data_IF_013335017657
#
_entry.id   IF_013335017657
#
_cell.length_a   1.000
_cell.length_b   1.000
_cell.length_c   1.000
_cell.angle_alpha   90.00
_cell.angle_beta   90.00
_cell.angle_gamma   90.00
#
_symmetry.space_group_name_H-M   'P 1'
#
loop_
_entity.id
_entity.type
_entity.pdbx_description
1 polymer ?
#
# COMPACT_ATOMS: atom_id res chain seq x y z
N UNK A 1 -1.30 -37.19 28.08
CA UNK A 1 -1.89 -35.96 28.41
C UNK A 1 -1.43 -34.48 27.19
N UNK A 2 0.16 -35.52 26.69
CA UNK A 2 0.92 -34.34 25.31
C UNK A 2 0.23 -34.20 23.98
N UNK A 3 0.04 -34.96 23.12
CA UNK A 3 -0.63 -34.89 22.29
C UNK A 3 -1.84 -34.16 21.93
N UNK A 4 -2.66 -33.65 22.99
CA UNK A 4 -4.17 -32.85 22.84
C UNK A 4 -3.43 -31.55 22.96
N UNK A 5 -2.67 -31.51 24.43
CA UNK A 5 -2.13 -30.22 24.13
C UNK A 5 -1.41 -29.44 23.01
N UNK A 6 -0.84 -30.02 22.30
CA UNK A 6 0.17 -29.76 21.29
C UNK A 6 -0.56 -29.11 19.75
N UNK A 7 -1.68 -30.27 19.57
CA UNK A 7 -2.38 -30.08 18.80
C UNK A 7 -3.46 -28.41 19.07
N UNK A 8 -3.82 -28.43 20.11
CA UNK A 8 -4.69 -27.51 20.59
C UNK A 8 -3.65 -25.93 20.33
N UNK A 9 -2.22 -26.07 20.69
CA UNK A 9 -1.52 -24.58 20.57
C UNK A 9 -1.28 -24.68 19.16
N UNK A 10 -0.99 -25.56 18.12
CA UNK A 10 -0.99 -25.91 16.56
C UNK A 10 -1.83 -25.18 16.58
N UNK A 11 -3.27 -25.56 16.25
CA UNK A 11 -4.30 -24.59 16.10
C UNK A 11 -4.78 -23.34 16.38
N UNK A 12 -4.39 -22.94 17.69
CA UNK A 12 -4.47 -21.35 18.57
C UNK A 12 -3.61 -20.62 17.43
N UNK A 13 -2.48 -21.32 17.19
CA UNK A 13 -1.42 -20.51 16.20
C UNK A 13 -1.70 -20.39 14.73
N UNK A 14 -2.42 -21.43 14.50
CA UNK A 14 -3.03 -21.57 12.89
C UNK A 14 -4.24 -20.61 12.65
N UNK A 15 -4.58 -20.53 13.33
CA UNK A 15 -6.01 -19.41 13.47
C UNK A 15 -5.60 -18.22 14.17
N UNK A 16 -4.41 -18.13 14.79
CA UNK A 16 -3.49 -16.49 14.69
C UNK A 16 -4.57 -16.21 16.16
N UNK A 17 -4.90 -16.96 17.03
CA UNK A 17 -5.25 -16.80 18.54
C UNK A 17 -3.71 -16.15 19.02
N UNK A 18 -2.87 -17.12 18.93
CA UNK A 18 -1.71 -17.43 19.66
C UNK A 18 -0.39 -16.89 18.09
N UNK A 19 0.84 -15.95 19.16
CA UNK A 19 1.83 -15.69 18.21
C UNK A 19 2.36 -17.32 17.73
N UNK A 20 3.20 -16.93 16.58
CA UNK A 20 4.11 -17.88 15.98
C UNK A 20 3.63 -18.09 14.41
N UNK A 21 2.18 -17.61 13.99
CA UNK A 21 1.63 -17.33 12.73
C UNK A 21 2.49 -17.56 11.44
N UNK A 22 3.51 -16.36 11.10
CA UNK A 22 4.37 -16.06 10.39
C UNK A 22 5.53 -17.34 10.03
N UNK A 23 5.91 -17.49 11.44
CA UNK A 23 6.96 -18.48 11.38
C UNK A 23 6.41 -20.19 11.03
N UNK A 24 5.23 -20.54 11.51
CA UNK A 24 4.59 -21.47 11.06
C UNK A 24 4.08 -21.96 9.56
N UNK A 25 3.78 -20.54 9.23
CA UNK A 25 3.48 -20.83 7.46
C UNK A 25 4.03 -20.93 6.62
N UNK A 26 5.52 -19.98 6.80
CA UNK A 26 6.85 -20.44 6.49
C UNK A 26 7.41 -21.81 6.28
N UNK A 27 7.15 -22.13 7.84
CA UNK A 27 8.09 -23.75 8.07
C UNK A 27 7.15 -24.84 7.28
N UNK A 28 5.92 -24.60 7.40
CA UNK A 28 5.22 -25.57 6.89
C UNK A 28 4.47 -25.19 4.77
N UNK A 29 5.48 -24.44 3.97
CA UNK A 29 5.28 -23.64 3.41
C UNK A 29 4.18 -23.45 2.89
N UNK A 30 3.22 -22.77 3.43
CA UNK A 30 1.86 -22.71 3.36
C UNK A 30 1.54 -21.27 2.66
N UNK A 31 2.85 -20.53 2.42
CA UNK A 31 2.29 -19.03 2.02
C UNK A 31 1.73 -18.64 0.51
N UNK A 32 1.89 -20.18 0.12
CA UNK A 32 2.15 -20.36 -1.55
C UNK A 32 3.21 -19.62 -2.65
N UNK A 33 2.89 -20.25 -3.93
CA UNK A 33 3.78 -19.74 -4.79
C UNK A 33 3.99 -17.99 -4.82
N UNK A 34 5.56 -17.29 -4.92
CA UNK A 34 5.66 -16.57 -5.05
C UNK A 34 5.10 -15.69 -6.53
N UNK A 35 4.93 -14.26 -7.06
CA UNK A 35 4.47 -13.56 -7.85
C UNK A 35 5.36 -13.76 -8.96
N UNK A 36 4.99 -13.72 -10.04
CA UNK A 36 6.38 -13.73 -11.19
C UNK A 36 6.36 -11.81 -11.75
N UNK A 37 7.39 -11.62 -11.78
CA UNK A 37 7.68 -10.43 -12.37
C UNK A 37 7.38 -10.96 -13.91
N UNK A 38 6.79 -10.02 -14.43
CA UNK A 38 6.89 -9.67 -15.98
C UNK A 38 7.76 -9.86 -16.74
N UNK A 39 8.35 -11.02 -18.00
CA UNK A 39 9.54 -10.92 -18.33
C UNK A 39 9.77 -10.43 -19.72
N UNK A 40 8.46 -10.57 -20.41
CA UNK A 40 8.30 -10.59 -21.93
C UNK A 40 7.43 -9.23 -21.86
N UNK A 41 7.58 -8.18 -21.81
CA UNK A 41 6.83 -7.22 -21.46
C UNK A 41 7.86 -5.94 -21.56
N UNK A 42 7.98 -5.15 -22.93
CA UNK A 42 8.19 -3.86 -22.34
C UNK A 42 7.81 -2.99 -22.27
N UNK A 43 8.79 -1.83 -20.88
CA UNK A 43 8.30 -1.19 -19.85
C UNK A 43 8.22 -0.17 -20.72
N UNK A 44 7.68 1.07 -20.26
CA UNK A 44 7.81 2.53 -20.53
C UNK A 44 8.64 3.16 -19.76
N UNK A 45 8.99 4.65 -20.94
CA UNK A 45 9.68 5.35 -20.24
C UNK A 45 9.61 5.82 -18.21
N UNK A 46 10.87 5.72 -18.00
CA UNK A 46 10.89 6.58 -16.44
C UNK A 46 11.24 7.63 -16.72
N UNK A 47 10.62 8.48 -15.00
CA UNK A 47 11.49 9.75 -15.22
C UNK A 47 11.47 9.99 -13.35
N UNK A 48 12.06 10.52 -12.96
CA UNK A 48 13.04 10.75 -12.03
C UNK A 48 13.08 12.08 -11.58
N UNK A 49 13.22 12.33 -10.36
CA UNK A 49 14.27 13.76 -9.71
C UNK A 49 14.41 13.79 -8.40
N UNK A 50 14.22 15.00 -7.46
CA UNK A 50 14.19 14.99 -6.13
C UNK A 50 13.82 16.64 -6.04
N UNK A 51 13.20 16.47 -4.72
CA UNK A 51 12.96 17.85 -3.88
C UNK A 51 13.67 17.80 -2.84
N UNK A 52 13.26 19.13 -2.23
CA UNK A 52 13.31 19.70 -1.03
C UNK A 52 12.22 19.72 -0.03
N UNK A 53 11.82 19.23 0.76
CA UNK A 53 10.04 19.17 1.32
C UNK A 53 10.18 19.82 2.56
N UNK A 54 9.35 20.60 2.62
CA UNK A 54 8.79 21.34 3.72
C UNK A 54 8.41 20.78 4.94
N UNK A 55 7.34 19.94 4.57
CA UNK A 55 6.26 19.36 4.82
C UNK A 55 7.19 18.13 5.86
N UNK A 56 8.41 17.60 5.26
CA UNK A 56 9.49 16.79 5.87
C UNK A 56 10.82 16.99 6.68
N UNK A 57 10.38 18.45 7.11
CA UNK A 57 11.24 19.36 7.54
C UNK A 57 12.37 19.27 6.84
N UNK A 58 12.48 19.37 5.10
CA UNK A 58 13.94 19.95 4.78
C UNK A 58 14.67 18.77 4.20
N UNK A 59 14.04 17.77 4.39
CA UNK A 59 14.56 16.11 4.14
C UNK A 59 14.38 16.27 2.07
N UNK A 60 15.26 15.40 1.53
CA UNK A 60 15.57 15.27 0.07
C UNK A 60 14.53 14.14 0.17
N UNK A 61 13.58 14.40 -0.98
CA UNK A 61 12.72 13.43 -1.38
C UNK A 61 12.99 13.37 -2.71
N UNK A 62 13.40 12.03 -2.87
CA UNK A 62 13.39 11.46 -4.19
C UNK A 62 12.16 10.85 -5.10
N UNK A 63 12.20 11.01 -6.13
CA UNK A 63 10.60 10.17 -7.16
C UNK A 63 10.90 9.58 -8.20
N UNK A 64 9.73 9.01 -8.67
CA UNK A 64 10.04 8.05 -9.66
C UNK A 64 8.52 7.98 -10.34
N UNK A 65 8.12 8.24 -12.12
CA UNK A 65 7.13 7.60 -12.37
C UNK A 65 7.51 6.95 -13.55
N UNK A 66 7.04 6.14 -13.98
CA UNK A 66 6.73 5.00 -14.75
C UNK A 66 5.54 5.59 -15.71
N UNK A 67 5.67 5.47 -17.02
CA UNK A 67 4.62 5.58 -17.78
C UNK A 67 4.62 4.48 -18.29
N UNK A 68 3.20 4.32 -19.07
CA UNK A 68 2.74 2.89 -20.00
C UNK A 68 3.79 2.86 -21.03
N UNK A 69 3.99 1.84 -22.28
CA UNK A 69 4.45 2.26 -23.38
C UNK A 69 3.44 2.88 -24.32
N UNK A 70 3.97 3.79 -25.02
CA UNK A 70 3.50 4.33 -26.29
C UNK A 70 2.31 5.42 -25.28
N UNK A 71 2.53 5.84 -24.34
CA UNK A 71 1.76 6.66 -23.53
C UNK A 71 1.81 8.27 -24.04
N UNK A 72 0.99 8.85 -24.82
CA UNK A 72 1.27 10.13 -24.63
C UNK A 72 -0.09 11.08 -23.82
N UNK A 73 0.05 12.57 -23.76
CA UNK A 73 -1.02 13.29 -23.36
C UNK A 73 -1.25 13.42 -21.86
N UNK A 74 -2.28 13.94 -21.11
CA UNK A 74 -2.25 13.87 -20.25
C UNK A 74 -2.86 12.23 -19.56
N UNK A 75 -2.68 11.94 -18.77
CA UNK A 75 -2.91 10.61 -18.02
C UNK A 75 -2.90 10.54 -16.30
N UNK A 76 -4.64 9.62 -15.98
CA UNK A 76 -4.36 9.58 -14.65
C UNK A 76 -3.27 8.60 -14.02
N UNK A 77 -3.04 8.97 -12.45
CA UNK A 77 -1.97 8.45 -11.28
C UNK A 77 -2.40 7.33 -10.64
N UNK A 78 -1.47 6.38 -10.41
CA UNK A 78 -1.40 5.89 -9.08
C UNK A 78 -0.44 6.28 -8.55
N UNK A 79 -0.29 6.93 -7.57
CA UNK A 79 0.70 7.28 -6.32
C UNK A 79 0.99 6.23 -5.30
N UNK A 80 2.30 5.56 -5.27
CA UNK A 80 2.45 4.45 -4.55
C UNK A 80 3.20 4.95 -3.35
N UNK A 81 3.09 4.32 -2.01
CA UNK A 81 3.22 4.37 -0.81
C UNK A 81 4.55 3.03 -0.65
N UNK A 82 5.56 3.13 0.05
CA UNK A 82 6.69 2.49 0.31
C UNK A 82 6.31 1.96 1.77
N UNK A 83 6.73 0.74 1.99
CA UNK A 83 6.96 0.09 3.11
C UNK A 83 8.29 0.76 3.84
N UNK A 84 8.23 0.21 5.47
CA UNK A 84 9.07 0.88 6.31
C UNK A 84 10.72 0.36 5.58
N UNK A 85 11.58 1.15 5.91
CA UNK A 85 12.93 1.23 5.62
C UNK A 85 13.44 0.88 3.45
N UNK A 86 12.49 0.76 3.03
CA UNK A 86 11.97 1.20 1.93
C UNK A 86 12.18 2.36 0.78
N UNK A 87 12.17 2.84 -0.40
CA UNK A 87 12.13 4.01 -0.99
C UNK A 87 11.35 4.05 -2.37
N UNK A 88 11.39 5.17 -2.72
CA UNK A 88 10.68 5.34 -4.24
C UNK A 88 10.95 4.35 -5.24
N UNK A 89 12.20 3.74 -5.06
CA UNK A 89 12.95 2.86 -6.45
C UNK A 89 11.83 1.63 -5.75
N UNK A 90 11.91 1.08 -4.65
CA UNK A 90 11.70 -0.41 -4.00
C UNK A 90 9.68 -0.43 -4.90
N UNK A 91 9.02 0.51 -5.34
CA UNK A 91 7.99 0.32 -6.35
C UNK A 91 8.59 -0.26 -7.72
N UNK A 92 9.45 -0.22 -8.15
CA UNK A 92 10.14 -0.46 -9.11
C UNK A 92 10.78 -1.61 -9.32
N UNK A 93 11.40 -1.56 -10.33
CA UNK A 93 12.30 -3.17 -10.69
C UNK A 93 11.63 -4.42 -10.19
N UNK A 94 12.85 -4.92 -9.55
CA UNK A 94 12.85 -6.28 -8.67
C UNK A 94 11.88 -6.30 -7.52
N UNK A 95 11.75 -5.53 -6.71
CA UNK A 95 10.99 -5.53 -5.62
C UNK A 95 9.55 -5.71 -5.75
N UNK A 96 8.92 -4.48 -6.26
CA UNK A 96 7.11 -4.37 -6.22
C UNK A 96 7.34 -4.88 -8.33
N UNK A 97 8.25 -4.10 -8.62
CA UNK A 97 8.35 -4.74 -10.78
C UNK A 97 6.88 -4.23 -10.91
N UNK A 98 5.90 -2.91 -10.61
CA UNK A 98 4.53 -2.10 -10.75
C UNK A 98 5.23 -1.71 -12.15
N UNK A 99 6.32 -1.32 -12.83
CA UNK A 99 6.46 -0.94 -13.93
C UNK A 99 6.14 -1.60 -15.08
N UNK A 100 6.56 -3.11 -14.84
CA UNK A 100 6.02 -4.47 -15.56
C UNK A 100 4.35 -4.62 -15.33
N UNK A 101 4.38 -4.71 -14.46
CA UNK A 101 2.86 -4.95 -14.14
C UNK A 101 2.29 -4.15 -14.75
N UNK A 102 1.60 -2.61 -14.53
CA UNK A 102 1.23 -1.73 -15.11
C UNK A 102 1.30 -2.12 -16.82
N UNK A 103 3.02 -2.19 -17.56
CA UNK A 103 2.65 -2.30 -18.53
C UNK A 103 1.97 -3.77 -19.48
N UNK A 104 2.18 -4.36 -18.24
CA UNK A 104 1.69 -5.99 -18.84
C UNK A 104 -0.27 -5.75 -19.08
N UNK A 105 -0.76 -4.98 -17.77
CA UNK A 105 -2.16 -4.48 -17.69
C UNK A 105 -2.50 -3.74 -18.85
N UNK A 106 -1.50 -2.59 -19.48
CA UNK A 106 -1.76 -1.71 -20.64
C UNK A 106 -1.83 -2.71 -21.89
N UNK A 107 -0.99 -3.42 -22.02
CA UNK A 107 -0.78 -4.30 -22.95
C UNK A 107 -2.53 -5.38 -23.16
N UNK A 108 -2.37 -5.75 -22.12
CA UNK A 108 -3.97 -6.67 -21.92
C UNK A 108 -4.98 -5.79 -22.16
N UNK A 109 -5.36 -4.57 -22.69
CA UNK A 109 -6.17 -3.41 -22.88
C UNK A 109 -6.96 -2.95 -21.55
N UNK A 110 -6.05 -2.90 -20.75
CA UNK A 110 -6.31 -1.66 -19.28
C UNK A 110 -6.23 -0.08 -20.11
N UNK A 111 -6.86 0.66 -19.51
CA UNK A 111 -6.70 2.33 -19.84
C UNK A 111 -5.37 2.61 -19.50
N UNK A 112 -4.55 3.40 -19.92
CA UNK A 112 -3.56 4.15 -19.98
C UNK A 112 -3.45 4.78 -18.28
N UNK A 113 -2.34 4.46 -17.41
CA UNK A 113 -2.16 5.17 -15.97
C UNK A 113 -0.74 5.45 -15.90
N UNK A 114 -0.03 6.07 -15.47
CA UNK A 114 0.76 6.38 -14.53
C UNK A 114 0.94 6.05 -13.13
N UNK A 115 2.45 4.96 -12.81
CA UNK A 115 2.74 4.76 -11.64
C UNK A 115 4.00 5.97 -11.16
N UNK A 116 3.57 6.21 -9.87
CA UNK A 116 4.52 7.12 -9.09
C UNK A 116 4.68 6.96 -7.93
N UNK A 117 5.97 7.02 -7.50
CA UNK A 117 6.19 6.45 -5.96
C UNK A 117 7.47 8.16 -5.59
N UNK A 118 7.38 7.96 -4.39
CA UNK A 118 8.45 9.00 -3.67
C UNK A 118 8.78 8.70 -2.26
N UNK A 119 10.01 9.26 -1.51
CA UNK A 119 10.75 8.62 -0.40
C UNK A 119 10.00 9.01 0.72
N UNK A 120 8.87 8.52 1.48
CA UNK A 120 7.98 9.03 2.42
C UNK A 120 8.71 8.73 4.26
N UNK A 121 10.09 8.45 3.95
CA UNK A 121 10.97 7.79 4.73
C UNK A 121 10.26 7.14 5.85
N UNK A 122 10.54 6.66 7.51
CA UNK A 122 9.97 5.60 7.90
C UNK A 122 8.84 6.25 9.16
N UNK A 123 8.15 7.24 8.89
CA UNK A 123 7.48 8.17 9.71
C UNK A 123 5.63 7.43 9.34
N UNK A 124 5.42 6.90 8.63
CA UNK A 124 4.62 5.96 8.53
C UNK A 124 3.41 6.82 7.90
N UNK A 125 3.97 7.90 7.23
CA UNK A 125 3.17 8.47 6.60
C UNK A 125 1.95 9.91 7.71
N UNK A 126 2.16 10.03 7.92
CA UNK A 126 1.23 10.58 9.28
C UNK A 126 2.18 12.05 9.55
N UNK A 127 1.61 12.66 10.53
CA UNK A 127 2.59 14.27 11.24
C UNK A 127 2.78 13.50 12.35
N UNK A 128 4.54 13.68 12.65
CA UNK A 128 5.26 13.43 13.91
C UNK A 128 5.00 14.56 14.77
N UNK A 129 5.56 14.45 16.05
CA UNK A 129 5.81 15.75 17.07
C UNK A 129 6.87 16.52 16.89
N UNK A 130 7.88 15.78 15.57
CA UNK A 130 8.88 15.99 15.14
C UNK A 130 8.73 17.58 14.58
N UNK A 131 7.44 17.69 13.65
CA UNK A 131 6.75 18.57 13.00
C UNK A 131 6.69 18.02 11.15
N UNK A 132 7.63 16.63 11.15
CA UNK A 132 7.57 16.00 10.20
C UNK A 132 6.13 15.20 9.04
N UNK A 133 5.82 15.71 7.66
CA UNK A 133 4.77 15.02 7.70
C UNK A 133 4.45 14.78 6.34
N UNK A 134 4.78 13.20 6.03
CA UNK A 134 4.85 12.70 4.86
C UNK A 134 3.72 12.52 4.19
N UNK A 135 2.59 12.48 4.64
CA UNK A 135 0.90 12.88 4.19
C UNK A 135 0.94 14.02 3.42
N UNK A 136 1.48 14.78 4.33
CA UNK A 136 1.13 16.38 4.19
C UNK A 136 2.25 16.69 2.35
N UNK A 137 3.46 15.97 2.93
CA UNK A 137 4.56 16.21 1.33
C UNK A 137 3.66 15.79 0.14
N UNK A 138 2.88 14.43 0.20
CA UNK A 138 2.44 13.97 -0.59
C UNK A 138 1.11 14.69 -0.91
N UNK A 139 0.22 15.64 -0.32
CA UNK A 139 -0.49 16.38 -0.47
C UNK A 139 -0.26 17.45 -1.36
N UNK A 140 0.78 18.22 -1.11
CA UNK A 140 1.08 19.57 -0.83
C UNK A 140 2.13 20.06 -1.72
N UNK A 141 3.12 18.57 -2.12
CA UNK A 141 4.37 18.56 -2.74
C UNK A 141 4.28 17.96 -4.13
N UNK A 142 4.20 16.83 -3.60
CA UNK A 142 4.34 15.87 -4.87
C UNK A 142 3.07 15.62 -5.88
N UNK A 143 2.28 15.82 -5.58
CA UNK A 143 0.14 15.88 -6.00
C UNK A 143 0.71 16.94 -7.26
N UNK A 144 0.81 18.65 -6.53
CA UNK A 144 1.16 19.52 -7.51
C UNK A 144 2.42 19.88 -8.10
N UNK A 145 3.62 18.81 -8.00
CA UNK A 145 4.18 18.60 -8.86
C UNK A 145 4.26 17.52 -10.09
N UNK A 146 3.44 16.39 -9.85
CA UNK A 146 3.25 15.66 -10.90
C UNK A 146 2.25 16.48 -11.61
N UNK A 147 0.80 16.60 -11.10
CA UNK A 147 0.59 17.49 -12.32
C UNK A 147 1.06 18.64 -13.20
N UNK A 148 2.13 19.23 -12.35
CA UNK A 148 2.70 19.94 -13.78
C UNK A 148 3.98 19.81 -14.14
N UNK A 149 4.27 17.86 -14.50
CA UNK A 149 4.03 16.96 -15.47
C UNK A 149 3.64 16.85 -15.81
N UNK A 150 2.18 17.06 -16.18
CA UNK A 150 0.96 16.31 -16.94
C UNK A 150 0.46 15.50 -16.80
N UNK A 151 0.47 15.20 -15.24
CA UNK A 151 -0.23 13.64 -15.24
C UNK A 151 -1.81 14.53 -14.98
N UNK A 152 -2.88 13.77 -14.46
CA UNK A 152 -3.54 14.02 -13.81
C UNK A 152 -3.99 13.75 -12.42
N UNK A 153 -4.17 14.92 -11.47
CA UNK A 153 -3.78 14.65 -10.14
C UNK A 153 -5.36 15.01 -9.31
N UNK A 154 -6.05 15.44 -10.19
CA UNK A 154 -7.52 15.48 -9.97
C UNK A 154 -8.32 14.78 -8.85
N UNK A 155 -8.09 13.65 -9.70
CA UNK A 155 -8.46 12.18 -8.58
C UNK A 155 -7.16 11.49 -9.08
N UNK A 156 -6.64 10.55 -7.82
CA UNK A 156 -5.78 9.84 -7.61
C UNK A 156 -5.92 8.03 -7.67
N UNK A 157 -5.51 7.02 -8.09
CA UNK A 157 -5.12 6.20 -7.08
C UNK A 157 -3.81 6.32 -6.10
N UNK A 158 -4.76 5.77 -4.76
CA UNK A 158 -3.75 5.42 -3.71
C UNK A 158 -3.40 3.70 -4.08
N UNK A 159 -2.03 3.82 -3.70
CA UNK A 159 -1.14 1.96 -3.24
C UNK A 159 -0.48 2.50 -2.36
N UNK A 160 0.16 1.55 -1.20
CA UNK A 160 0.91 1.03 -0.96
C UNK A 160 1.18 -0.12 0.20
N UNK A 161 2.10 -0.67 0.56
CA UNK A 161 2.12 -2.00 0.88
C UNK A 161 3.27 -1.74 2.56
N UNK A 162 2.73 -2.93 3.55
CA UNK A 162 2.85 -2.33 4.77
C UNK A 162 3.04 -1.52 5.46
N UNK A 163 4.02 -0.63 6.40
CA UNK A 163 3.88 0.91 6.49
C UNK A 163 3.26 1.63 5.39
N UNK A 164 3.00 1.62 4.26
CA UNK A 164 2.38 2.32 2.97
C UNK A 164 1.19 1.90 2.78
N UNK A 165 1.04 0.87 3.01
CA UNK A 165 -0.55 0.19 3.16
C UNK A 165 -1.77 0.83 4.01
N UNK A 166 -0.88 0.68 5.35
CA UNK A 166 -1.09 1.87 6.48
C UNK A 166 -1.71 3.30 6.12
N UNK A 167 -0.61 3.59 5.30
CA UNK A 167 -0.78 4.95 4.84
C UNK A 167 -1.48 5.72 3.60
N UNK A 168 -1.69 4.26 2.96
CA UNK A 168 -2.90 4.46 2.06
C UNK A 168 -3.63 4.62 2.10
N UNK A 169 -4.66 4.12 2.90
CA UNK A 169 -5.69 3.93 3.96
C UNK A 169 -5.98 5.22 4.85
N UNK A 170 -5.02 5.67 5.06
CA UNK A 170 -4.85 7.48 6.33
C UNK A 170 -5.06 8.10 5.30
N UNK A 171 -3.89 8.47 4.19
CA UNK A 171 -4.00 9.76 3.29
C UNK A 171 -5.57 9.44 2.63
N UNK A 172 -5.91 7.98 1.99
CA UNK A 172 -7.44 8.26 1.31
C UNK A 172 -8.85 8.67 2.33
N UNK A 173 -8.66 8.46 3.33
CA UNK A 173 -9.57 9.05 4.72
C UNK A 173 -9.13 10.51 4.73
N UNK A 174 -7.99 10.90 4.81
CA UNK A 174 -7.50 12.84 4.96
C UNK A 174 -7.94 13.85 3.40
N UNK A 175 -7.67 12.74 2.17
CA UNK A 175 -8.00 13.42 1.18
C UNK A 175 -9.30 13.07 0.73
N UNK A 176 -10.17 12.44 1.08
CA UNK A 176 -11.29 12.03 0.79
C UNK A 176 -11.80 11.69 -0.90
N UNK A 177 -13.61 11.81 -1.42
CA UNK A 177 -13.89 10.55 -2.81
C UNK A 177 -13.67 11.87 -3.31
N UNK A 178 -13.43 13.17 -3.14
CA UNK A 178 -13.83 14.46 -4.67
C UNK A 178 -12.03 13.95 -5.22
N UNK A 179 -10.76 13.89 -4.40
CA UNK A 179 -9.44 13.35 -4.54
C UNK A 179 -8.83 11.97 -4.72
N UNK A 180 -9.56 11.29 -4.12
CA UNK A 180 -9.03 9.42 -4.43
C UNK A 180 -9.93 9.10 -5.07
N UNK A 181 -9.55 8.60 -6.33
CA UNK A 181 -10.67 7.72 -6.64
C UNK A 181 -10.70 6.26 -6.51
N UNK A 182 -9.93 5.94 -5.94
CA UNK A 182 -9.31 4.50 -5.14
C UNK A 182 -8.09 4.02 -4.51
N UNK A 183 -8.53 3.20 -3.88
CA UNK A 183 -7.16 2.81 -2.61
C UNK A 183 -7.13 1.49 -2.53
N UNK A 184 -6.03 1.35 -2.37
CA UNK A 184 -5.55 -0.30 -2.07
C UNK A 184 -4.11 -0.35 -1.27
N UNK A 185 -4.58 -1.07 0.08
CA UNK A 185 -3.62 -1.21 0.81
C UNK A 185 -3.30 -2.95 1.17
N UNK A 186 -1.92 -3.20 0.66
CA UNK A 186 -1.18 -4.47 0.65
C UNK A 186 -0.46 -4.70 1.65
N UNK A 187 -1.11 -5.64 2.73
CA UNK A 187 -0.52 -6.04 4.12
C UNK A 187 -0.26 -4.85 5.15
N UNK A 188 -1.55 -4.27 5.45
CA UNK A 188 -0.95 -2.76 6.06
C UNK A 188 -0.29 -3.25 7.43
N UNK A 189 0.21 -2.42 7.69
CA UNK A 189 0.62 -2.38 8.56
C UNK A 189 -0.31 -1.39 10.06
N UNK A 190 -1.37 -2.72 10.56
CA UNK A 190 -1.84 -2.49 11.54
C UNK A 190 -2.13 -3.09 12.78
N UNK A 191 -2.25 -2.14 13.27
CA UNK A 191 -2.15 -2.30 15.12
C UNK A 191 -4.18 -1.84 16.14
N UNK A 192 -4.08 -3.26 17.01
CA UNK A 192 -5.23 -2.43 17.82
C UNK A 192 -4.91 -1.61 19.12
N UNK A 193 -4.02 -1.88 19.36
CA UNK A 193 -3.25 -1.04 20.59
C UNK A 193 -1.90 -0.93 20.08
N UNK A 194 -1.45 0.83 20.85
CA UNK A 194 -0.03 1.37 20.70
C UNK A 194 1.04 0.46 21.38
N UNK A 195 0.35 -0.31 22.78
CA UNK A 195 1.54 -1.24 22.74
C UNK A 195 2.09 -2.77 21.79
N UNK A 196 1.36 -2.70 20.69
CA UNK A 196 1.65 -3.67 19.73
C UNK A 196 2.38 -3.12 18.74
N UNK A 197 2.23 -2.13 18.72
CA UNK A 197 2.91 -0.96 17.63
C UNK A 197 4.60 -1.27 17.36
N UNK A 198 4.62 -1.05 15.64
CA UNK A 198 6.30 -1.48 15.50
C UNK A 198 7.02 -0.22 16.56
N UNK A 199 8.34 -0.24 17.16
CA UNK A 199 8.92 0.85 17.69
C UNK A 199 9.57 1.95 16.21
N UNK A 200 9.04 2.91 16.79
CA UNK A 200 8.94 4.34 15.79
C UNK A 200 7.64 4.84 15.04
N UNK A 201 6.80 3.22 14.74
CA UNK A 201 5.91 3.91 14.31
C UNK A 201 5.17 5.09 14.47
N UNK A 202 4.91 5.29 15.69
CA UNK A 202 3.77 6.70 16.41
C UNK A 202 5.23 7.16 17.46
N UNK A 203 4.83 8.43 17.49
CA UNK A 203 5.53 8.93 19.15
C UNK A 203 5.58 8.48 19.95
N UNK A 204 4.04 8.08 20.49
CA UNK A 204 3.46 8.06 22.04
C UNK A 204 1.94 6.91 21.90
N UNK A 205 1.44 6.79 22.73
CA UNK A 205 0.11 6.24 22.62
C UNK A 205 -0.83 7.03 22.09
N UNK A 206 -0.58 8.64 22.41
CA UNK A 206 -1.63 9.74 22.11
C UNK A 206 -1.64 9.57 20.16
N UNK A 207 0.12 9.68 19.80
CA UNK A 207 -0.19 9.75 18.51
C UNK A 207 -1.03 8.40 17.66
N UNK A 208 -0.34 7.51 18.58
CA UNK A 208 -1.76 6.33 17.93
C UNK A 208 -2.58 6.34 17.86
N UNK A 209 -3.51 6.81 19.15
CA UNK A 209 -4.73 7.35 19.20
C UNK A 209 -5.09 8.25 18.14
N UNK A 210 -4.50 9.44 17.60
CA UNK A 210 -4.94 10.48 16.94
C UNK A 210 -4.47 9.59 15.41
N UNK A 211 -4.21 8.50 15.20
CA UNK A 211 -3.47 8.31 13.95
C UNK A 211 -4.18 6.69 13.59
N UNK A 212 -4.71 6.26 14.34
CA UNK A 212 -5.01 4.61 14.09
C UNK A 212 -6.29 4.41 13.24
N UNK A 213 -6.17 3.51 12.52
CA UNK A 213 -7.56 3.32 11.51
C UNK A 213 -8.68 3.05 12.25
N UNK A 214 -8.69 2.55 12.96
CA UNK A 214 -9.68 1.56 13.86
C UNK A 214 -10.75 2.95 14.82
N UNK A 215 -12.10 2.40 14.27
CA UNK A 215 -12.80 3.63 14.61
C UNK A 215 -13.28 4.68 14.03
N UNK A 216 -12.53 4.82 12.64
CA UNK A 216 -12.44 5.80 11.73
C UNK A 216 -12.87 5.48 10.26
N UNK A 217 -12.89 4.04 9.83
CA UNK A 217 -13.73 3.65 9.18
C UNK A 217 -14.54 4.35 7.90
N UNK A 218 -15.41 5.27 8.47
CA UNK A 218 -16.00 6.30 7.95
C UNK A 218 -15.63 6.99 6.91
N UNK A 219 -14.31 7.58 7.37
CA UNK A 219 -13.45 8.51 6.61
C UNK A 219 -12.91 8.10 5.43
N UNK A 220 -13.23 6.33 4.80
CA UNK A 220 -13.21 6.48 3.90
C UNK A 220 -14.49 5.98 3.10
N UNK A 221 -15.74 6.45 3.45
CA UNK A 221 -16.72 6.47 2.91
C UNK A 221 -17.01 7.22 1.34
N UNK A 222 -17.36 6.45 0.45
CA UNK A 222 -17.51 6.59 -1.09
C UNK A 222 -16.01 6.95 -1.66
N UNK A 223 -15.17 5.96 -0.90
CA UNK A 223 -14.05 5.55 -1.54
C UNK A 223 -14.00 4.16 -2.04
N UNK A 224 -13.53 3.88 -3.24
CA UNK A 224 -13.28 2.09 -3.63
C UNK A 224 -12.43 1.83 -2.42
N UNK A 225 -12.21 0.48 -1.76
CA UNK A 225 -11.28 0.21 -0.81
C UNK A 225 -10.98 -1.15 -1.54
N UNK A 226 -9.44 -1.33 -1.77
CA UNK A 226 -9.37 -3.02 -1.72
C UNK A 226 -8.15 -3.18 -1.07
N UNK A 227 -8.21 -4.01 -0.14
CA UNK A 227 -7.54 -5.10 0.91
C UNK A 227 -6.31 -6.43 0.54
N UNK A 228 -5.42 -6.73 0.44
CA UNK A 228 -5.32 -8.02 0.41
C UNK A 228 -3.96 -8.21 1.38
N UNK A 229 -4.27 -9.18 2.13
CA UNK A 229 -3.19 -9.59 2.92
C UNK A 229 -3.43 -11.28 3.26
N UNK A 230 -1.77 -11.85 3.20
CA UNK A 230 -1.35 -13.00 3.33
C UNK A 230 -1.75 -13.76 4.72
N UNK A 231 -2.53 -14.69 4.68
CA UNK A 231 -2.70 -15.38 5.89
C UNK A 231 -1.86 -15.53 6.67
N UNK A 232 -0.50 -15.96 6.27
CA UNK A 232 1.16 -16.17 6.91
C UNK A 232 1.59 -14.30 7.75
N UNK A 233 0.88 -13.46 7.20
CA UNK A 233 1.22 -12.23 7.58
C UNK A 233 1.23 -11.83 9.29
N UNK A 234 1.92 -11.04 9.77
CA UNK A 234 1.86 -10.86 11.28
C UNK A 234 1.02 -10.04 11.34
N UNK A 235 0.56 -9.29 10.07
CA UNK A 235 -0.67 -8.04 10.15
C UNK A 235 -2.23 -8.53 9.77
N UNK A 236 -2.31 -10.26 9.76
CA UNK A 236 -3.29 -10.93 9.07
C UNK A 236 -4.40 -10.71 9.52
N UNK A 237 -4.18 -10.95 11.63
CA UNK A 237 -5.59 -10.50 12.00
C UNK A 237 -6.01 -8.93 12.52
N UNK A 238 -5.43 -8.32 12.32
CA UNK A 238 -5.38 -6.85 12.30
C UNK A 238 -6.46 -6.55 11.06
N UNK A 239 -5.60 -6.98 10.12
CA UNK A 239 -6.32 -6.50 8.89
C UNK A 239 -7.51 -6.98 8.54
N UNK A 240 -7.46 -8.03 9.08
CA UNK A 240 -8.96 -9.36 9.23
C UNK A 240 -10.25 -8.12 9.87
N UNK A 241 -10.00 -7.69 11.20
CA UNK A 241 -10.96 -7.13 11.33
C UNK A 241 -10.64 -6.13 11.06
N UNK A 242 -10.60 -5.70 10.38
CA UNK A 242 -10.42 -4.33 9.73
C UNK A 242 -11.10 -4.14 9.14
N UNK A 243 -10.95 -5.16 7.51
CA UNK A 243 -11.96 -5.64 6.62
C UNK A 243 -13.04 -5.72 7.28
N UNK A 244 -13.41 -6.55 8.39
CA UNK A 244 -14.44 -6.75 9.24
C UNK A 244 -15.71 -5.67 9.47
N UNK A 245 -14.92 -4.21 9.49
CA UNK A 245 -15.33 -3.27 10.48
C UNK A 245 -15.49 -2.37 8.84
N UNK A 246 -15.30 -2.19 8.23
CA UNK A 246 -15.36 -1.37 6.63
C UNK A 246 -17.05 -1.74 6.13
N UNK A 247 -17.66 -0.52 5.44
CA UNK A 247 -18.86 -0.75 5.24
C UNK A 247 -18.45 0.27 4.00
N UNK A 248 -18.97 -0.04 2.74
CA UNK A 248 -19.41 -1.59 2.17
C UNK A 248 -18.03 -2.17 2.25
N UNK A 249 -18.21 -3.91 2.29
CA UNK A 249 -17.11 -4.62 2.45
C UNK A 249 -16.23 -3.77 1.51
N UNK A 250 -14.95 -4.03 1.52
CA UNK A 250 -13.62 -3.68 0.58
C UNK A 250 -13.49 -5.34 -0.26
N UNK A 251 -13.13 -4.79 -1.13
CA UNK A 251 -12.24 -5.65 -2.74
C UNK A 251 -11.03 -5.91 -1.97
N UNK A 252 -10.96 -7.39 -2.65
CA UNK A 252 -9.52 -8.04 -2.75
C UNK A 252 -9.81 -9.54 -1.25
N UNK A 253 -8.83 -9.54 -0.25
CA UNK A 253 -9.15 -10.50 0.63
C UNK A 253 -7.99 -11.19 0.90
N UNK A 254 -8.20 -12.54 1.47
CA UNK A 254 -7.16 -13.44 2.50
C UNK A 254 -7.02 -14.52 1.78
N UNK A 255 -5.43 -14.78 1.44
CA UNK A 255 -4.75 -15.60 0.60
C UNK A 255 -3.27 -15.85 1.34
N UNK A 256 -3.33 -17.42 0.81
CA UNK A 256 -1.81 -17.96 1.19
C UNK A 256 -0.90 -17.12 1.22
N UNK A 257 0.06 -16.63 1.95
CA UNK A 257 0.84 -15.74 1.56
C UNK A 257 1.54 -15.22 2.80
N UNK A 258 3.26 -14.65 2.81
CA UNK A 258 3.66 -13.72 4.12
C UNK A 258 3.69 -12.18 3.41
N UNK A 259 4.39 -11.44 4.95
CA UNK A 259 4.37 -10.22 4.42
C UNK A 259 5.93 -10.34 3.74
N UNK A 260 5.94 -10.29 2.69
CA UNK A 260 7.04 -10.38 1.52
C UNK A 260 6.74 -9.67 -0.26
N UNK A 261 7.53 -9.41 -1.04
CA UNK A 261 7.49 -9.17 -2.56
C UNK A 261 6.74 -10.61 -3.23
N UNK A 262 7.34 -11.72 -2.72
CA UNK A 262 6.92 -12.42 -3.21
C UNK A 262 5.07 -12.73 -3.10
N UNK A 263 4.35 -12.46 -2.10
CA UNK A 263 3.04 -12.48 -1.56
C UNK A 263 2.66 -11.33 -2.73
N UNK A 264 3.03 -9.92 -2.57
CA UNK A 264 2.59 -8.60 -2.97
C UNK A 264 2.80 -8.67 -4.63
N UNK A 265 3.36 -8.86 -5.22
CA UNK A 265 3.90 -9.23 -6.93
C UNK A 265 2.57 -10.17 -6.71
N UNK A 266 2.31 -11.16 -6.37
CA UNK A 266 0.85 -11.90 -6.74
C UNK A 266 -0.36 -11.13 -7.20
N UNK A 267 -0.53 -10.14 -5.72
CA UNK A 267 -1.82 -9.55 -5.62
C UNK A 267 -1.54 -8.16 -6.65
N UNK A 268 -0.74 -8.06 -7.43
CA UNK A 268 -0.18 -6.30 -8.03
C UNK A 268 -0.77 -6.39 -9.51
N UNK A 269 -1.55 -7.75 -10.09
CA UNK A 269 -2.45 -7.53 -11.32
C UNK A 269 -3.76 -7.13 -10.77
N UNK A 270 -4.34 -7.94 -10.03
CA UNK A 270 -5.73 -7.50 -9.47
C UNK A 270 -5.95 -6.18 -8.81
N UNK A 271 -4.89 -5.81 -8.26
CA UNK A 271 -4.52 -4.63 -7.41
C UNK A 271 -4.43 -2.99 -9.12
N UNK A 272 -3.58 -3.43 -9.50
CA UNK A 272 -3.63 -2.55 -10.74
C UNK A 272 -4.79 -2.56 -11.30
N UNK A 273 -5.85 -3.59 -11.94
CA UNK A 273 -7.15 -3.87 -12.81
C UNK A 273 -7.84 -2.87 -11.86
N UNK A 274 -7.78 -2.96 -10.67
CA UNK A 274 -8.84 -1.83 -9.71
C UNK A 274 -8.67 -0.82 -9.62
N UNK A 275 -7.48 -0.06 -9.39
CA UNK A 275 -7.30 0.92 -9.75
C UNK A 275 -7.67 1.80 -10.81
N UNK A 276 -7.21 1.10 -12.14
CA UNK A 276 -7.39 1.55 -13.45
C UNK A 276 -8.84 1.38 -13.97
N UNK A 277 -9.72 0.55 -13.22
CA UNK A 277 -10.94 1.02 -13.61
C UNK A 277 -11.93 2.29 -13.13
N UNK A 278 -11.16 2.29 -11.49
CA UNK A 278 -11.97 3.50 -11.01
C UNK A 278 -11.39 4.61 -11.70
N UNK A 279 -9.75 4.52 -12.07
CA UNK A 279 -9.35 5.96 -12.57
C UNK A 279 -9.93 6.45 -13.99
N UNK A 280 -10.72 5.23 -14.77
CA UNK A 280 -10.89 5.35 -15.78
C UNK A 280 -12.75 5.77 -16.15
N UNK A 281 -13.30 6.09 -14.74
CA UNK A 281 -14.54 6.20 -14.55
C UNK A 281 -15.10 7.63 -14.49
N UNK A 282 -14.21 8.20 -14.68
CA UNK A 282 -14.69 9.64 -14.75
C UNK A 282 -13.95 10.72 -15.34
N UNK A 283 -14.07 10.09 -16.58
CA UNK A 283 -13.84 10.50 -18.36
C UNK A 283 -15.03 11.41 -18.46
#
# INVERSE_FOLDING_TARGET
>A
MGTAAVVAVGAGVARGDLPGRPWLSRRLELNGPPGQVPKDVAVGPMVGGSFVSRARRGARCRWAVSYPPGASGRMPVVVVLHGRGADHASAFGTCMALDRFQARAVAGGTSPFAVASVDGGDTYWHRRSSGEDAGAMVADELLPLLGRRGLDTRRIGLLGWSMGGYGALLLAGLLGPGQVAAVVAESPALWHRAADTAQGAFDDAADFRAHTLFGRERRLSGIPVRIDCGTGDPFYPAARDYVDALSPHPAGGFQPGGHDPGYWRRMAPKQLAFLAAHLSSTA
#
